data_IF_741710068800
#
_entry.id   IF_741710068800
#
_cell.length_a   1.000
_cell.length_b   1.000
_cell.length_c   1.000
_cell.angle_alpha   90.00
_cell.angle_beta   90.00
_cell.angle_gamma   90.00
#
_symmetry.space_group_name_H-M   'P 1'
#
loop_
_entity.id
_entity.type
_entity.pdbx_description
1 polymer ?
#
# COMPACT_ATOMS: atom_id res chain seq x y z
N UNK A 1 3.92 -2.64 -22.19
CA UNK A 1 3.85 -1.67 -21.22
C UNK A 1 4.25 -2.99 -19.93
N UNK A 2 4.79 -2.29 -19.27
CA UNK A 2 5.77 -3.16 -17.69
C UNK A 2 4.21 -3.49 -17.00
N UNK A 3 4.06 -4.37 -16.34
CA UNK A 3 2.42 -4.83 -15.64
C UNK A 3 3.00 -4.55 -14.17
N UNK A 4 3.17 -3.84 -13.47
CA UNK A 4 3.83 -3.12 -12.17
C UNK A 4 2.42 -3.92 -11.29
N UNK A 5 2.72 -4.48 -10.12
CA UNK A 5 1.99 -5.18 -9.01
C UNK A 5 2.03 -4.50 -8.31
N UNK A 6 0.84 -3.23 -7.32
CA UNK A 6 0.89 -2.69 -6.19
C UNK A 6 0.55 -2.96 -4.53
N UNK A 7 -0.13 -4.55 -4.79
CA UNK A 7 -0.34 -5.40 -3.59
C UNK A 7 -0.61 -6.34 -3.71
N UNK A 8 -0.02 -7.57 -3.36
CA UNK A 8 -0.93 -8.45 -3.47
C UNK A 8 -1.58 -8.88 -2.38
N UNK A 9 -2.48 -9.55 -2.14
CA UNK A 9 -3.41 -9.95 -0.89
C UNK A 9 -4.05 -10.93 -0.88
N UNK A 10 -4.28 -12.20 0.52
CA UNK A 10 -5.13 -13.01 0.47
C UNK A 10 -6.57 -12.99 0.52
N UNK A 11 -7.09 -11.46 1.23
CA UNK A 11 -8.16 -11.09 0.61
C UNK A 11 -8.78 -10.01 -0.16
N UNK A 12 -9.94 -9.72 -0.32
CA UNK A 12 -10.21 -8.89 -1.51
C UNK A 12 -9.69 -7.12 -1.26
N UNK A 13 -9.60 -6.61 -1.85
CA UNK A 13 -9.12 -5.12 -1.54
C UNK A 13 -10.51 -4.23 -1.92
N UNK A 14 -11.23 -4.08 -0.71
CA UNK A 14 -12.41 -2.98 -1.58
C UNK A 14 -12.03 -1.36 -1.84
N UNK A 15 -10.65 -0.80 -1.06
CA UNK A 15 -10.42 0.19 -0.61
C UNK A 15 -8.90 0.22 -0.97
N UNK A 16 -9.09 1.56 -1.76
CA UNK A 16 -7.40 1.96 -1.47
C UNK A 16 -7.06 3.44 -1.69
N UNK A 17 -6.31 4.17 -0.75
CA UNK A 17 -5.86 5.38 -0.93
C UNK A 17 -4.61 5.91 -0.82
N UNK A 18 -3.85 6.91 -2.04
CA UNK A 18 -3.05 7.38 -1.62
C UNK A 18 -2.33 8.37 -0.74
N UNK A 19 -0.93 8.03 -0.13
CA UNK A 19 -1.00 9.45 0.73
C UNK A 19 -0.91 10.78 -0.20
N UNK A 20 -1.07 11.78 0.53
CA UNK A 20 -0.84 12.95 0.14
C UNK A 20 1.03 13.30 -0.83
N UNK A 21 1.39 13.01 0.25
CA UNK A 21 3.09 12.98 -0.11
C UNK A 21 3.54 11.67 -1.42
N UNK A 22 2.13 10.76 -2.36
CA UNK A 22 2.75 10.13 -2.81
C UNK A 22 3.56 9.05 -2.62
N UNK A 23 3.89 8.82 -1.19
CA UNK A 23 4.96 7.69 -0.93
C UNK A 23 4.46 6.42 -0.25
N UNK A 24 3.43 6.74 0.17
CA UNK A 24 2.64 5.33 0.42
C UNK A 24 1.10 5.31 -0.04
N UNK A 25 0.80 3.73 0.40
CA UNK A 25 -0.37 3.80 0.08
C UNK A 25 -1.44 3.13 1.07
N UNK A 26 -2.71 3.00 1.37
CA UNK A 26 -3.56 2.91 2.37
C UNK A 26 -4.64 1.88 1.53
N UNK A 27 -4.76 0.62 2.25
CA UNK A 27 -5.88 0.22 1.86
C UNK A 27 -6.20 -1.00 2.72
N UNK A 28 -7.68 -1.58 2.32
CA UNK A 28 -8.31 -2.85 3.15
C UNK A 28 -8.00 -4.02 2.85
N UNK A 29 -7.46 -4.77 4.05
CA UNK A 29 -6.79 -5.93 4.25
C UNK A 29 -7.87 -6.68 4.90
N UNK A 30 -9.90 -7.42 5.11
CA UNK A 30 -10.52 -8.23 6.01
C UNK A 30 -10.79 -6.83 6.74
N UNK A 31 -10.35 -6.88 7.90
CA UNK A 31 -11.24 -5.75 9.09
C UNK A 31 -9.58 -5.08 9.60
N UNK A 32 -8.69 -4.63 8.88
CA UNK A 32 -7.81 -3.95 9.21
C UNK A 32 -7.42 -3.30 7.78
N UNK A 33 -6.92 -2.22 8.20
CA UNK A 33 -6.06 -1.11 7.34
C UNK A 33 -4.55 -0.91 7.31
N UNK A 34 -3.96 -1.60 6.22
CA UNK A 34 -2.93 -1.65 5.76
C UNK A 34 -1.86 -0.55 5.13
N UNK A 35 -1.17 0.06 5.38
CA UNK A 35 -0.42 1.11 5.40
C UNK A 35 0.66 0.44 4.19
N UNK A 36 1.38 0.88 3.13
CA UNK A 36 2.78 0.07 2.77
C UNK A 36 3.56 1.55 1.93
N UNK A 37 4.45 1.74 2.20
CA UNK A 37 5.17 2.50 1.44
C UNK A 37 5.93 1.76 0.05
N UNK A 38 6.00 3.20 -0.75
CA UNK A 38 6.01 2.54 -1.95
C UNK A 38 7.63 2.57 -2.72
N UNK A 39 8.10 3.31 -1.99
CA UNK A 39 9.66 2.81 -1.76
C UNK A 39 10.37 2.03 -0.90
N UNK A 40 11.49 1.01 -1.34
CA UNK A 40 11.76 0.55 -0.44
C UNK A 40 12.52 0.52 0.72
N UNK A 41 13.06 2.10 0.10
CA UNK A 41 14.42 3.32 1.36
C UNK A 41 12.90 3.99 2.48
N UNK A 42 12.01 3.91 2.28
CA UNK A 42 11.04 4.50 3.64
C UNK A 42 11.36 3.48 4.51
N UNK A 43 12.26 3.34 5.17
CA UNK A 43 12.54 3.42 6.38
C UNK A 43 12.14 3.85 7.27
N UNK A 44 10.55 3.83 8.35
CA UNK A 44 10.38 4.72 9.25
C UNK A 44 11.46 4.86 10.23
N UNK A 45 12.65 5.66 10.30
CA UNK A 45 13.16 6.06 11.25
C UNK A 45 12.08 6.40 12.37
N UNK A 46 12.68 5.44 13.56
CA UNK A 46 12.05 5.28 15.02
C UNK A 46 12.25 6.76 15.73
#
# INVERSE_FOLDING_TARGET
MLRSNLVQSATPIFCVCWSAENDAILYCAGKHLVMKPLSPNSKQNS
#
